data_IF_320478568263
#
_entry.id   IF_320478568263
#
_cell.length_a   1.000
_cell.length_b   1.000
_cell.length_c   1.000
_cell.angle_alpha   90.00
_cell.angle_beta   90.00
_cell.angle_gamma   90.00
#
_symmetry.space_group_name_H-M   'P 1'
#
loop_
_entity.id
_entity.type
_entity.pdbx_description
1 polymer ?
#
# COMPACT_ATOMS: atom_id res chain seq x y z
N UNK A 1 -26.33 -5.59 -14.27
CA UNK A 1 -26.34 -5.04 -12.42
C UNK A 1 -25.51 -6.90 -12.71
N UNK A 2 -24.42 -6.97 -12.01
CA UNK A 2 -23.35 -8.07 -12.10
C UNK A 2 -23.85 -8.88 -10.75
N UNK A 3 -24.56 -10.02 -10.81
CA UNK A 3 -25.05 -11.10 -9.78
C UNK A 3 -23.76 -11.30 -9.54
N UNK A 4 -23.34 -10.27 -8.36
CA UNK A 4 -22.09 -11.60 -7.45
C UNK A 4 -22.95 -12.07 -6.71
N UNK A 5 -22.39 -13.40 -6.92
CA UNK A 5 -23.12 -14.73 -6.59
C UNK A 5 -22.82 -14.17 -4.52
N UNK A 6 -24.13 -15.03 -3.74
CA UNK A 6 -23.81 -14.55 -2.07
C UNK A 6 -22.38 -15.08 -1.86
N UNK A 7 -22.11 -15.85 -1.81
CA UNK A 7 -20.88 -16.41 -1.58
C UNK A 7 -19.54 -15.93 -2.19
N UNK A 8 -19.31 -14.94 -3.48
CA UNK A 8 -18.30 -14.12 -3.31
C UNK A 8 -18.19 -12.50 -2.84
N UNK A 9 -19.20 -12.50 -2.42
CA UNK A 9 -19.96 -11.63 -1.94
C UNK A 9 -19.75 -11.55 -0.02
N UNK A 10 -19.63 -12.73 0.41
CA UNK A 10 -19.29 -13.56 1.90
C UNK A 10 -17.77 -13.33 1.66
N UNK A 11 -17.11 -13.95 0.80
CA UNK A 11 -15.98 -13.95 0.78
C UNK A 11 -15.15 -12.11 0.57
N UNK A 12 -15.74 -11.52 -0.07
CA UNK A 12 -14.92 -9.94 -0.41
C UNK A 12 -15.04 -9.45 1.24
N UNK A 13 -16.48 -10.19 1.41
CA UNK A 13 -16.60 -8.89 2.99
C UNK A 13 -15.63 -9.62 3.92
N UNK A 14 -15.58 -11.06 3.92
CA UNK A 14 -14.64 -11.61 5.12
C UNK A 14 -13.15 -10.97 4.68
N UNK A 15 -12.80 -10.75 3.28
CA UNK A 15 -11.33 -10.82 3.04
C UNK A 15 -11.16 -9.19 3.83
N UNK A 16 -12.24 -8.10 3.03
CA UNK A 16 -11.48 -6.84 3.45
C UNK A 16 -11.88 -6.26 4.81
N UNK A 17 -12.73 -7.13 5.52
CA UNK A 17 -13.37 -6.73 7.16
C UNK A 17 -12.87 -7.09 8.03
N UNK A 18 -12.55 -8.36 7.79
CA UNK A 18 -12.32 -9.69 8.70
C UNK A 18 -10.82 -9.25 9.66
N UNK A 19 -10.93 -9.04 11.13
CA UNK A 19 -10.20 -9.86 11.28
C UNK A 19 -9.59 -10.95 11.93
N UNK A 20 -8.50 -11.56 11.00
CA UNK A 20 -8.54 -13.83 11.16
C UNK A 20 -9.82 -13.87 10.40
N UNK A 21 -10.61 -14.25 11.84
CA UNK A 21 -12.05 -15.33 11.74
C UNK A 21 -12.95 -14.27 12.30
N UNK A 22 -12.48 -12.98 12.83
CA UNK A 22 -13.48 -11.69 13.19
C UNK A 22 -14.33 -11.02 12.24
N UNK A 23 -15.19 -10.93 12.28
CA UNK A 23 -15.64 -9.41 11.93
C UNK A 23 -16.18 -8.53 13.17
N UNK A 24 -15.31 -7.36 13.34
CA UNK A 24 -15.59 -6.85 14.24
C UNK A 24 -16.33 -5.37 14.10
N UNK A 25 -17.58 -4.89 14.14
CA UNK A 25 -18.31 -3.77 14.05
C UNK A 25 -17.86 -2.86 14.54
N UNK A 26 -17.95 -2.00 13.89
CA UNK A 26 -17.23 0.01 14.16
C UNK A 26 -15.95 -0.15 14.13
N UNK A 27 -15.32 -1.17 14.93
CA UNK A 27 -13.52 -1.05 14.54
C UNK A 27 -13.92 -1.25 12.66
N UNK A 28 -14.26 -2.21 11.82
CA UNK A 28 -13.66 -2.41 10.92
C UNK A 28 -14.52 -1.11 10.03
N UNK A 29 -14.75 -0.08 10.49
CA UNK A 29 -15.53 1.46 9.58
C UNK A 29 -14.41 2.18 9.50
N UNK A 30 -12.84 2.09 10.60
CA UNK A 30 -11.73 2.74 10.71
C UNK A 30 -11.15 2.59 8.83
N UNK A 31 -10.49 3.40 8.64
CA UNK A 31 -10.03 3.45 7.23
C UNK A 31 -8.17 3.17 7.92
N UNK A 32 -7.97 3.06 6.66
CA UNK A 32 -6.59 2.50 6.72
C UNK A 32 -5.68 3.83 6.63
N UNK A 33 -4.87 3.93 7.16
CA UNK A 33 -3.54 5.22 6.92
C UNK A 33 -2.51 4.87 8.07
N UNK A 34 -1.07 4.93 6.98
CA UNK A 34 -0.18 4.96 7.84
C UNK A 34 0.85 6.04 8.50
N UNK A 35 1.71 5.93 8.75
CA UNK A 35 2.81 6.72 9.11
C UNK A 35 2.38 8.10 10.06
N UNK A 36 2.46 9.15 9.40
CA UNK A 36 2.20 10.39 10.71
C UNK A 36 0.82 10.57 10.80
N UNK A 37 -0.31 9.95 9.68
CA UNK A 37 -1.46 9.53 10.05
C UNK A 37 -2.12 8.89 10.71
N UNK A 38 -1.46 7.54 11.24
CA UNK A 38 -1.66 6.64 12.01
C UNK A 38 -2.37 7.57 13.46
N UNK A 39 -3.48 7.31 13.87
CA UNK A 39 -3.90 7.89 15.10
C UNK A 39 -4.29 6.56 15.65
N UNK A 40 -4.72 5.26 15.63
CA UNK A 40 -5.24 4.64 16.48
C UNK A 40 -4.13 3.65 16.66
N UNK A 41 -4.35 2.55 17.70
CA UNK A 41 -3.59 1.40 18.02
C UNK A 41 -4.64 0.28 18.43
N UNK A 42 -4.98 -0.72 17.96
CA UNK A 42 -5.51 -2.19 18.51
C UNK A 42 -4.60 -3.39 19.89
N UNK A 43 -5.54 -3.17 20.99
CA UNK A 43 -4.57 -4.02 22.07
C UNK A 43 -4.88 -5.32 21.52
N UNK A 44 -5.00 -5.88 20.78
CA UNK A 44 -5.58 -7.43 20.55
C UNK A 44 -7.27 -7.58 20.31
N UNK A 45 -7.48 -8.62 19.16
CA UNK A 45 -8.57 -8.78 19.08
C UNK A 45 -9.36 -9.81 19.99
N UNK A 46 -8.22 -10.97 20.84
CA UNK A 46 -8.76 -11.91 21.35
C UNK A 46 -9.39 -12.07 22.51
N UNK A 47 -9.63 -11.00 22.90
CA UNK A 47 -10.52 -10.60 24.56
C UNK A 47 -11.37 -10.84 24.52
N UNK A 48 -12.49 -10.50 25.22
CA UNK A 48 -13.87 -10.57 25.20
C UNK A 48 -14.50 -9.51 24.40
N UNK A 49 -13.71 -8.12 24.33
CA UNK A 49 -13.49 -6.56 24.10
C UNK A 49 -12.40 -6.37 23.47
N UNK A 50 -12.59 -5.76 22.33
CA UNK A 50 -11.56 -5.35 21.27
C UNK A 50 -11.46 -3.63 21.53
N UNK A 51 -10.26 -3.66 22.61
CA UNK A 51 -9.97 -2.34 22.27
C UNK A 51 -8.97 -1.48 21.56
N UNK A 52 -9.46 -0.24 21.59
CA UNK A 52 -8.51 0.19 20.78
C UNK A 52 -8.29 1.96 21.04
N UNK A 53 -7.12 2.51 21.08
CA UNK A 53 -6.76 3.81 21.58
C UNK A 53 -6.30 4.36 20.60
N UNK A 54 -6.21 5.79 21.16
CA UNK A 54 -5.55 7.30 20.20
C UNK A 54 -3.99 6.45 20.24
N UNK A 55 -3.40 6.94 19.74
CA UNK A 55 -1.93 6.87 19.33
C UNK A 55 -1.38 8.33 19.54
N UNK A 56 -1.99 9.29 19.21
CA UNK A 56 -2.06 10.80 19.40
C UNK A 56 -3.22 11.40 19.13
N UNK A 57 -3.35 12.61 20.02
CA UNK A 57 -4.29 13.43 20.23
C UNK A 57 -5.75 13.91 19.13
N UNK A 58 -6.35 13.57 19.04
CA UNK A 58 -7.07 13.40 17.52
C UNK A 58 -8.26 14.60 17.82
N UNK A 59 -8.47 15.11 16.58
CA UNK A 59 -9.11 16.65 16.95
C UNK A 59 -10.40 16.36 16.44
N UNK A 60 -11.99 17.04 16.98
CA UNK A 60 -12.93 16.82 16.43
C UNK A 60 -12.83 17.02 15.24
N UNK A 61 -13.73 16.28 14.45
CA UNK A 61 -13.95 16.48 13.13
C UNK A 61 -12.47 15.68 12.12
N UNK A 62 -11.60 15.22 12.87
CA UNK A 62 -10.36 14.71 12.35
C UNK A 62 -10.83 12.59 11.85
N UNK A 63 -10.77 12.54 10.93
CA UNK A 63 -10.79 11.00 10.51
C UNK A 63 -10.11 10.00 11.61
N UNK A 64 -10.69 8.84 12.08
CA UNK A 64 -10.19 8.10 12.44
C UNK A 64 -9.16 6.85 12.04
N UNK A 65 -7.58 6.69 12.33
CA UNK A 65 -7.26 6.06 11.34
C UNK A 65 -6.19 5.05 11.70
N UNK A 66 -6.69 3.50 11.04
CA UNK A 66 -6.33 2.33 11.74
C UNK A 66 -5.14 1.91 10.84
N UNK A 67 -4.08 1.00 10.78
CA UNK A 67 -3.38 0.39 9.84
C UNK A 67 -3.70 -0.89 9.71
N UNK A 68 -3.55 -1.29 8.45
CA UNK A 68 -3.97 -3.12 7.57
C UNK A 68 -2.85 -3.65 7.76
N UNK A 69 -1.55 -3.03 8.04
CA UNK A 69 -0.30 -3.88 7.49
C UNK A 69 1.00 -3.43 8.60
N UNK A 70 0.63 -2.74 9.22
CA UNK A 70 1.30 -2.14 10.59
C UNK A 70 0.67 -2.31 11.99
N UNK A 71 -0.01 -2.96 12.13
CA UNK A 71 -0.76 -3.24 13.09
C UNK A 71 0.32 -3.59 14.41
N UNK A 72 -0.05 -3.21 15.79
CA UNK A 72 1.45 -4.33 16.52
C UNK A 72 0.81 -5.66 16.53
N UNK A 73 -0.18 -5.96 16.23
CA UNK A 73 -1.00 -7.08 16.70
C UNK A 73 -1.24 -8.23 15.70
N UNK A 74 -0.79 -7.76 14.15
CA UNK A 74 -1.56 -8.46 12.94
C UNK A 74 -0.48 -9.97 12.60
N UNK A 75 0.41 -10.12 13.18
CA UNK A 75 1.33 -11.08 13.29
C UNK A 75 2.55 -10.30 11.94
N UNK A 76 2.93 -11.51 11.71
CA UNK A 76 3.94 -11.09 10.44
C UNK A 76 3.40 -10.13 9.20
N UNK A 77 2.54 -9.83 9.11
CA UNK A 77 1.94 -8.78 8.00
C UNK A 77 2.86 -7.45 8.31
N UNK A 78 3.73 -6.85 9.13
CA UNK A 78 4.59 -6.02 9.37
C UNK A 78 6.01 -6.03 8.64
N UNK A 79 6.50 -7.25 8.38
CA UNK A 79 7.27 -7.65 7.78
C UNK A 79 7.16 -8.10 6.22
N UNK A 80 6.42 -8.51 5.73
CA UNK A 80 5.71 -8.49 4.50
C UNK A 80 5.26 -8.16 3.61
N UNK A 81 3.87 -7.35 4.25
CA UNK A 81 2.61 -6.92 3.14
C UNK A 81 2.77 -5.78 3.26
N UNK A 82 2.66 -5.11 1.86
CA UNK A 82 2.01 -3.46 1.95
C UNK A 82 1.36 -3.35 0.80
N UNK A 83 1.66 -2.19 -0.15
CA UNK A 83 0.59 -1.75 -1.38
C UNK A 83 0.23 -2.85 -2.10
N UNK A 84 0.91 -3.54 -2.49
CA UNK A 84 0.60 -4.92 -3.62
C UNK A 84 -0.66 -5.46 -2.44
N UNK A 85 -0.40 -6.16 -1.03
CA UNK A 85 -1.29 -6.93 -0.79
C UNK A 85 -2.66 -6.42 -0.54
N UNK A 86 -2.22 -4.45 -0.33
CA UNK A 86 -3.61 -4.10 0.48
C UNK A 86 -4.48 -4.10 -0.83
N UNK A 87 -3.72 -3.81 -1.93
CA UNK A 87 -4.50 -3.53 -3.11
C UNK A 87 -5.39 -4.68 -3.54
N UNK A 88 -4.64 -6.38 -3.32
CA UNK A 88 -4.87 -7.35 -3.82
C UNK A 88 -6.65 -7.79 -2.60
N UNK A 89 -6.12 -7.36 -1.46
CA UNK A 89 -7.65 -7.97 -0.61
C UNK A 89 -8.09 -7.06 -0.09
N UNK A 90 -7.87 -5.51 -0.18
CA UNK A 90 -9.09 -4.69 -0.20
C UNK A 90 -9.38 -3.36 -1.30
N UNK A 91 -8.39 -3.82 -2.29
CA UNK A 91 -9.41 -3.44 -3.66
C UNK A 91 -8.81 -1.83 -3.80
N UNK A 92 -7.99 -0.99 -3.01
CA UNK A 92 -7.16 0.38 -2.93
C UNK A 92 -5.98 0.44 -3.49
N UNK A 93 -5.47 1.33 -3.50
CA UNK A 93 -4.08 1.51 -3.44
C UNK A 93 -3.72 2.70 -2.03
N UNK A 94 -2.60 2.06 -1.62
CA UNK A 94 -2.46 2.92 -0.55
C UNK A 94 -2.13 4.60 -0.47
N UNK A 95 -2.72 5.51 -0.19
CA UNK A 95 -2.11 7.12 0.31
C UNK A 95 -0.77 6.92 0.61
N UNK A 96 0.29 7.85 0.56
CA UNK A 96 1.70 7.62 0.71
C UNK A 96 1.37 8.06 2.32
N UNK A 97 2.13 7.04 3.57
CA UNK A 97 3.14 6.34 3.11
C UNK A 97 2.71 5.28 2.35
N UNK A 98 3.68 4.70 1.00
CA UNK A 98 2.94 3.47 0.17
C UNK A 98 4.57 2.07 0.72
N UNK A 99 4.13 1.27 1.09
CA UNK A 99 5.20 0.03 1.39
C UNK A 99 5.15 -0.64 0.13
N UNK A 100 6.62 -0.95 -0.30
CA UNK A 100 6.75 -1.72 -1.21
C UNK A 100 7.78 -3.18 -1.21
N UNK A 101 7.18 -4.52 -1.45
CA UNK A 101 7.98 -5.76 -1.31
C UNK A 101 7.74 -6.36 -2.58
N UNK A 102 9.09 -6.74 -2.96
CA UNK A 102 9.34 -7.11 -4.28
C UNK A 102 10.09 -8.94 -3.61
N UNK A 103 9.27 -9.40 -3.30
CA UNK A 103 9.73 -10.78 -3.13
C UNK A 103 10.40 -11.60 -3.67
N UNK A 104 10.36 -11.23 -4.56
CA UNK A 104 11.48 -12.55 -6.01
C UNK A 104 13.21 -11.83 -6.19
N UNK A 105 12.85 -10.32 -5.62
CA UNK A 105 14.17 -9.49 -5.72
C UNK A 105 14.55 -9.61 -4.14
N UNK A 106 14.06 -9.66 -2.95
CA UNK A 106 14.54 -9.41 -1.95
C UNK A 106 13.97 -7.92 -1.68
N UNK A 107 13.81 -7.19 -2.58
CA UNK A 107 13.60 -5.51 -2.19
C UNK A 107 13.02 -5.10 -1.66
N UNK A 108 12.92 -4.03 -0.73
CA UNK A 108 11.71 -3.67 -0.33
C UNK A 108 12.22 -2.31 0.68
N UNK A 109 11.31 -1.02 0.00
CA UNK A 109 11.29 -0.02 0.75
C UNK A 109 9.97 0.70 1.10
N UNK A 110 10.13 1.85 1.87
CA UNK A 110 8.87 2.70 2.10
C UNK A 110 8.90 4.24 1.19
N UNK A 111 7.70 4.66 0.47
CA UNK A 111 7.73 5.49 -0.37
C UNK A 111 6.82 6.81 0.34
N UNK A 112 7.27 7.58 0.89
CA UNK A 112 6.39 8.86 1.58
C UNK A 112 6.38 10.11 0.94
N UNK A 113 5.30 10.73 0.67
CA UNK A 113 5.37 12.07 0.42
C UNK A 113 6.34 12.95 1.10
N UNK A 114 7.12 13.89 0.85
CA UNK A 114 7.22 15.27 1.53
C UNK A 114 6.94 15.99 1.80
N UNK A 115 7.18 17.28 2.73
CA UNK A 115 6.90 18.52 2.51
C UNK A 115 6.56 19.30 1.74
N UNK A 116 7.92 19.38 0.28
CA UNK A 116 7.76 20.05 -1.05
C UNK A 116 7.30 19.22 -1.96
N UNK A 117 6.12 18.04 -1.97
CA UNK A 117 5.90 17.26 -3.10
C UNK A 117 6.49 16.62 -3.56
N UNK A 118 7.35 16.69 -2.99
CA UNK A 118 8.13 15.56 -3.57
C UNK A 118 8.45 13.93 -2.98
N UNK A 119 9.19 13.20 -3.19
CA UNK A 119 8.59 11.45 -2.68
C UNK A 119 10.30 11.19 -1.88
N UNK A 120 9.96 10.99 -0.99
CA UNK A 120 11.13 10.36 0.34
C UNK A 120 11.20 8.83 0.12
N UNK A 121 12.20 8.27 -0.08
CA UNK A 121 12.30 6.69 0.08
C UNK A 121 12.98 6.16 1.22
N UNK A 122 12.70 4.95 2.13
CA UNK A 122 13.37 4.57 2.97
C UNK A 122 13.25 3.15 2.43
N UNK A 123 14.67 2.81 2.55
CA UNK A 123 15.46 0.97 2.18
C UNK A 123 14.83 0.11 3.61
N UNK A 124 13.86 -1.12 3.35
CA UNK A 124 13.57 -1.49 4.11
C UNK A 124 14.39 -2.86 4.23
N UNK A 125 15.00 -2.92 2.96
CA UNK A 125 16.05 -4.10 2.72
C UNK A 125 17.46 -3.57 2.46
N UNK A 126 18.23 -4.11 1.53
CA UNK A 126 19.43 -3.92 0.80
C UNK A 126 19.07 -2.77 -0.02
N UNK A 127 19.60 -2.06 -0.51
CA UNK A 127 19.90 -1.17 -1.83
C UNK A 127 19.89 -2.14 -3.06
N UNK A 128 19.36 -2.04 -4.16
CA UNK A 128 19.22 -3.17 -5.37
C UNK A 128 20.45 -2.93 -5.75
N UNK A 129 21.20 -3.96 -6.55
CA UNK A 129 22.41 -3.80 -7.91
C UNK A 129 21.76 -3.51 -9.02
N UNK A 130 23.42 -3.54 -10.04
CA UNK A 130 22.87 -3.07 -11.06
C UNK A 130 21.90 -4.02 -12.06
N UNK A 131 22.00 -5.18 -11.68
CA UNK A 131 21.05 -6.23 -12.39
C UNK A 131 19.77 -6.24 -11.89
N UNK A 132 19.58 -5.66 -10.70
CA UNK A 132 18.34 -5.18 -9.97
C UNK A 132 17.37 -4.21 -10.56
N UNK A 133 18.33 -3.45 -10.45
CA UNK A 133 17.97 -1.90 -11.22
C UNK A 133 17.59 -2.68 -12.93
N UNK A 134 18.13 -3.18 -13.62
CA UNK A 134 18.12 -3.31 -14.61
C UNK A 134 16.94 -3.85 -15.21
N UNK A 135 16.00 -5.20 -14.40
CA UNK A 135 15.04 -5.54 -13.64
C UNK A 135 14.16 -4.83 -13.77
N UNK A 136 14.21 -3.77 -12.65
CA UNK A 136 13.22 -2.78 -12.50
C UNK A 136 12.70 -2.07 -13.50
N UNK A 137 13.47 -1.57 -14.11
CA UNK A 137 13.41 -0.55 -15.72
C UNK A 137 12.82 -1.21 -16.57
N UNK A 138 13.06 -2.51 -16.65
CA UNK A 138 12.43 -3.64 -17.62
C UNK A 138 11.09 -3.73 -17.59
N UNK A 139 10.50 -3.70 -16.22
CA UNK A 139 9.40 -4.20 -15.41
C UNK A 139 8.67 -2.69 -15.40
N UNK A 140 9.51 -1.55 -15.00
CA UNK A 140 8.86 -0.46 -15.63
C UNK A 140 8.07 0.15 -16.65
N UNK A 141 8.81 -0.17 -17.36
CA UNK A 141 8.44 -0.19 -19.24
C UNK A 141 7.56 -0.85 -19.35
N UNK A 142 7.81 -2.48 -19.18
CA UNK A 142 6.62 -3.09 -19.21
C UNK A 142 5.09 -2.52 -18.96
N UNK A 143 5.25 -1.89 -17.71
CA UNK A 143 3.41 -1.67 -17.19
C UNK A 143 3.12 -0.36 -17.58
N UNK A 144 4.33 0.88 -18.23
CA UNK A 144 3.92 1.88 -19.41
C UNK A 144 3.24 1.24 -20.37
N UNK A 145 3.70 0.19 -21.15
CA UNK A 145 3.06 -0.05 -22.26
C UNK A 145 2.03 -1.03 -22.02
N UNK A 146 1.72 -1.66 -20.69
CA UNK A 146 0.16 -2.34 -20.54
C UNK A 146 -0.80 -0.96 -20.35
N UNK A 147 -0.29 0.04 -19.29
CA UNK A 147 -0.92 1.54 -18.85
C UNK A 147 -1.60 1.75 -20.41
N UNK A 148 -0.49 2.12 -21.15
CA UNK A 148 -1.50 3.14 -22.48
C UNK A 148 -1.42 2.31 -23.84
N UNK A 149 -1.73 0.69 -23.77
CA UNK A 149 -2.11 -0.60 -24.52
C UNK A 149 -3.14 -0.90 -24.01
N UNK A 150 -3.02 -1.95 -22.86
CA UNK A 150 -4.57 -2.76 -22.82
C UNK A 150 -5.37 -2.10 -22.05
N UNK A 151 -4.82 -1.70 -20.85
CA UNK A 151 -5.31 -0.53 -19.59
C UNK A 151 -6.15 0.66 -20.48
N UNK A 152 -5.51 1.14 -21.72
CA UNK A 152 -6.44 2.57 -22.19
C UNK A 152 -7.31 2.10 -22.62
N UNK A 153 -7.74 1.37 -23.25
CA UNK A 153 -8.99 0.74 -23.19
C UNK A 153 -9.95 0.38 -22.40
N UNK A 154 -11.23 1.75 -22.96
CA UNK A 154 -12.31 0.94 -21.36
C UNK A 154 -12.80 -0.24 -22.35
N UNK A 155 -12.94 -1.08 -21.02
CA UNK A 155 -13.35 -2.82 -20.90
C UNK A 155 -15.28 -2.61 -20.22
N UNK A 156 -16.00 -2.89 -21.27
CA UNK A 156 -17.29 -2.78 -20.79
C UNK A 156 -17.57 -4.08 -19.63
N UNK A 157 -16.93 -4.90 -19.86
CA UNK A 157 -17.18 -6.28 -19.14
C UNK A 157 -16.17 -5.72 -17.38
N UNK A 158 -16.08 -5.03 -17.32
CA UNK A 158 -15.62 -4.50 -16.10
C UNK A 158 -15.91 -3.36 -15.00
N UNK A 159 -16.44 -2.93 -13.68
CA UNK A 159 -16.86 -1.56 -13.90
C UNK A 159 -15.96 -0.77 -13.51
N UNK A 160 -16.05 0.72 -13.92
CA UNK A 160 -14.98 1.73 -14.01
C UNK A 160 -14.48 1.56 -12.88
N UNK A 161 -15.05 1.78 -11.45
CA UNK A 161 -14.11 1.60 -10.65
C UNK A 161 -12.66 0.69 -10.46
N UNK A 162 -13.24 -0.45 -10.82
CA UNK A 162 -12.22 -1.51 -10.87
C UNK A 162 -11.05 -0.73 -11.86
N UNK A 163 -11.86 -0.98 -12.78
CA UNK A 163 -10.48 -0.20 -13.81
C UNK A 163 -9.81 0.98 -13.43
N UNK A 164 -10.28 1.78 -12.68
CA UNK A 164 -9.67 3.44 -12.28
C UNK A 164 -8.59 2.48 -11.47
N UNK A 165 -9.19 1.72 -10.00
CA UNK A 165 -8.32 1.03 -8.94
C UNK A 165 -6.86 0.50 -9.45
N UNK A 166 -7.51 -0.23 -10.70
CA UNK A 166 -5.77 -0.98 -11.68
C UNK A 166 -5.30 -0.44 -12.38
N UNK A 167 -5.84 0.71 -12.40
CA UNK A 167 -4.93 1.59 -12.96
C UNK A 167 -3.80 2.70 -11.76
N UNK A 168 -4.97 3.25 -11.15
CA UNK A 168 -4.47 3.84 -10.13
C UNK A 168 -2.99 2.61 -8.98
N UNK A 169 -2.92 1.95 -9.09
CA UNK A 169 -1.99 0.58 -8.71
C UNK A 169 -1.18 0.44 -9.71
N UNK A 170 -1.08 0.67 -10.62
CA UNK A 170 -0.02 0.34 -12.03
C UNK A 170 0.75 1.49 -12.17
N UNK A 171 0.06 2.74 -12.07
CA UNK A 171 0.59 3.97 -11.94
C UNK A 171 1.58 4.19 -10.39
N UNK A 172 1.08 3.89 -9.60
CA UNK A 172 1.75 3.93 -8.22
C UNK A 172 3.15 2.70 -8.15
N UNK A 173 2.79 2.02 -9.00
CA UNK A 173 4.01 0.95 -8.98
C UNK A 173 5.05 1.15 -10.06
N UNK A 174 4.70 2.00 -11.00
CA UNK A 174 5.74 2.12 -11.65
C UNK A 174 6.57 3.83 -11.23
N UNK A 175 5.75 4.36 -10.65
CA UNK A 175 6.09 6.01 -9.73
C UNK A 175 7.30 5.19 -8.54
N UNK A 176 6.99 3.70 -7.75
CA UNK A 176 7.78 4.08 -6.96
C UNK A 176 8.93 2.86 -7.76
N UNK A 177 8.78 2.18 -8.31
CA UNK A 177 10.13 1.56 -9.33
C UNK A 177 11.22 2.67 -9.73
N UNK A 178 10.12 4.08 -10.26
CA UNK A 178 10.71 5.20 -11.26
C UNK A 178 11.66 5.73 -9.69
N UNK A 179 11.11 6.29 -9.24
CA UNK A 179 11.46 6.88 -7.83
C UNK A 179 13.16 5.99 -7.09
N UNK A 180 12.87 4.57 -7.10
CA UNK A 180 13.62 3.65 -6.47
C UNK A 180 14.80 3.80 -7.11
N UNK A 181 14.36 3.45 -9.10
CA UNK A 181 15.82 3.79 -9.98
C UNK A 181 16.82 5.09 -10.02
N UNK A 182 15.78 6.30 -9.92
CA UNK A 182 15.97 7.50 -9.90
C UNK A 182 17.10 7.76 -8.65
N UNK A 183 16.63 7.62 -7.60
CA UNK A 183 17.29 7.49 -6.65
C UNK A 183 18.85 6.69 -6.26
N UNK A 184 18.85 5.25 -6.81
CA UNK A 184 20.01 4.32 -7.00
C UNK A 184 20.40 5.21 -7.94
N UNK A 185 20.37 5.43 -8.76
CA UNK A 185 21.67 5.92 -9.99
C UNK A 185 22.18 7.77 -9.40
N UNK A 186 21.59 7.75 -8.47
CA UNK A 186 22.59 9.33 -7.83
C UNK A 186 21.91 10.76 -8.96
N UNK A 187 20.61 10.42 -8.95
CA UNK A 187 20.37 11.80 -9.45
C UNK A 187 19.30 12.28 -8.64
N UNK A 188 20.48 13.10 -7.43
CA UNK A 188 20.01 14.36 -6.58
C UNK A 188 20.02 13.20 -4.93
N UNK A 189 20.66 12.29 -4.57
CA UNK A 189 21.21 11.97 -3.29
C UNK A 189 22.08 12.48 -2.97
N UNK A 190 22.49 13.84 -1.53
CA UNK A 190 23.37 14.48 -1.22
C UNK A 190 23.76 13.21 -0.29
N UNK A 191 25.32 13.01 -0.32
CA UNK A 191 25.94 11.97 0.62
C UNK A 191 25.77 12.13 1.77
N UNK A 192 25.11 11.66 2.79
CA UNK A 192 25.17 11.10 4.24
C UNK A 192 24.07 10.85 4.85
N UNK A 193 22.95 10.37 4.21
CA UNK A 193 21.55 10.29 5.21
C UNK A 193 21.00 9.53 4.46
N UNK A 194 19.94 8.14 5.21
CA UNK A 194 19.27 7.04 4.77
C UNK A 194 18.27 7.30 3.57
N UNK A 195 18.17 8.62 3.42
CA UNK A 195 16.71 9.30 3.22
C UNK A 195 17.27 10.02 1.51
N UNK A 196 16.56 9.69 1.15
CA UNK A 196 16.72 10.43 -0.78
C UNK A 196 15.41 11.03 -1.27
N UNK A 197 15.70 11.98 -1.66
CA UNK A 197 14.17 13.18 -2.28
C UNK A 197 14.85 13.01 -3.39
N UNK A 198 13.73 12.74 -3.96
CA UNK A 198 13.13 13.23 -5.73
C UNK A 198 11.93 14.03 -6.23
#
# INVERSE_FOLDING_TARGET
>A
VVMIFFEQNAFLLVTQRGWDDLLIPVYDMMSHRNGKWLNTRSLGVRNEVVEVQAKKAIRAGEEIYTSYDQCEDCGGRADSYGTPEIFRDYGFTEIYPQRWHFHDQGISFVLDANDDNGLELEWLSAEPDEDEIEFFEGQAERLRELMDGKLSIYNEGISQSEQLAIREFTDAMITAMDTMITIVKGMDCTSGEDTCIV
#
